data_IF_911200723440
#
_entry.id   IF_911200723440
#
_cell.length_a   1.000
_cell.length_b   1.000
_cell.length_c   1.000
_cell.angle_alpha   90.00
_cell.angle_beta   90.00
_cell.angle_gamma   90.00
#
_symmetry.space_group_name_H-M   'P 1'
#
loop_
_entity.id
_entity.type
_entity.pdbx_description
1 polymer ?
#
# COMPACT_ATOMS: atom_id res chain seq x y z
N UNK A 1 -22.00 -8.28 7.91
CA UNK A 1 -20.41 -8.24 8.17
C UNK A 1 -19.57 -6.90 7.19
N UNK A 2 -18.37 -6.40 8.08
CA UNK A 2 -18.18 -5.31 7.39
C UNK A 2 -16.94 -5.65 6.18
N UNK A 3 -16.96 -5.16 4.81
CA UNK A 3 -15.90 -5.18 3.92
C UNK A 3 -14.33 -4.44 4.76
N UNK A 4 -13.71 -5.88 4.10
CA UNK A 4 -12.38 -4.65 4.92
C UNK A 4 -11.45 -3.71 4.09
N UNK A 5 -11.25 -2.65 4.31
CA UNK A 5 -10.92 -1.38 3.65
C UNK A 5 -9.40 -1.81 3.61
N UNK A 6 -8.98 -1.07 1.90
CA UNK A 6 -7.75 -1.66 1.08
C UNK A 6 -8.05 0.03 0.70
N UNK A 7 -6.47 0.83 1.57
CA UNK A 7 -6.01 2.09 0.45
C UNK A 7 -5.03 1.90 -0.11
N UNK A 8 -4.51 2.27 -1.21
CA UNK A 8 -4.39 2.12 -2.71
C UNK A 8 -3.56 3.84 -1.97
N UNK A 9 -2.70 3.61 -2.26
CA UNK A 9 -1.35 4.88 -2.68
C UNK A 9 -0.34 4.81 -3.73
N UNK A 10 -0.96 5.67 -5.17
CA UNK A 10 -0.47 5.45 -6.29
C UNK A 10 -0.40 6.49 -7.11
N UNK A 11 1.12 7.19 -7.61
CA UNK A 11 0.67 8.07 -8.17
C UNK A 11 0.50 8.12 -9.56
N UNK A 12 0.59 7.25 -10.37
CA UNK A 12 -0.13 6.80 -11.46
C UNK A 12 -1.35 6.78 -11.68
N UNK A 13 -2.48 7.54 -12.23
CA UNK A 13 -4.08 7.58 -12.38
C UNK A 13 -4.33 6.26 -13.17
N UNK A 14 -3.71 5.53 -14.00
CA UNK A 14 -3.94 4.02 -14.89
C UNK A 14 -3.88 3.19 -13.76
N UNK A 15 -2.72 3.33 -13.44
CA UNK A 15 -2.35 1.83 -12.10
C UNK A 15 -3.38 2.31 -11.47
N UNK A 16 -3.71 3.18 -10.42
CA UNK A 16 -4.58 3.47 -9.39
C UNK A 16 -5.82 3.32 -9.70
N UNK A 17 -6.60 3.76 -10.42
CA UNK A 17 -7.75 3.15 -11.00
C UNK A 17 -7.98 1.45 -10.97
N UNK A 18 -6.93 1.12 -12.09
CA UNK A 18 -6.81 -0.68 -12.23
C UNK A 18 -6.93 -1.41 -10.95
N UNK A 19 -6.02 -0.80 -9.83
CA UNK A 19 -5.74 -1.74 -8.76
C UNK A 19 -7.44 -1.14 -7.48
N UNK A 20 -7.89 -0.10 -7.59
CA UNK A 20 -9.26 0.13 -7.21
C UNK A 20 -9.95 -0.88 -7.86
N UNK A 21 -10.10 -1.21 -9.09
CA UNK A 21 -11.34 -1.68 -9.62
C UNK A 21 -11.09 -3.46 -9.50
N UNK A 22 -9.42 -3.75 -9.42
CA UNK A 22 -8.90 -5.34 -8.86
C UNK A 22 -9.53 -5.23 -7.87
N UNK A 23 -9.27 -4.52 -6.04
CA UNK A 23 -9.71 -4.61 -4.94
C UNK A 23 -11.36 -4.47 -4.99
N UNK A 24 -11.57 -3.82 -5.40
CA UNK A 24 -13.33 -3.93 -5.67
C UNK A 24 -13.76 -5.10 -6.15
N UNK A 25 -13.31 -5.78 -7.21
CA UNK A 25 -13.53 -7.44 -7.74
C UNK A 25 -13.61 -8.14 -7.09
N UNK A 26 -12.50 -7.94 -5.59
CA UNK A 26 -12.10 -9.02 -5.04
C UNK A 26 -12.69 -8.83 -3.69
N UNK A 27 -13.70 -8.25 -3.41
CA UNK A 27 -14.29 -7.77 -2.33
C UNK A 27 -14.02 -7.10 -1.28
N UNK A 28 -13.67 -6.13 -1.76
CA UNK A 28 -12.76 -5.01 -0.77
C UNK A 28 -13.44 -3.59 -0.99
N UNK A 29 -13.15 -3.12 -0.27
CA UNK A 29 -13.69 -1.43 -0.14
C UNK A 29 -11.96 -0.76 -0.46
N UNK A 30 -12.20 -0.07 -1.55
CA UNK A 30 -10.84 0.56 -2.34
C UNK A 30 -11.19 1.77 -2.13
N UNK A 31 -10.12 2.69 -1.68
CA UNK A 31 -9.76 3.57 -1.19
C UNK A 31 -8.56 3.77 -1.98
N UNK A 32 -8.69 5.18 -2.40
CA UNK A 32 -7.12 5.62 -3.44
C UNK A 32 -7.16 7.18 -3.06
N UNK A 33 -5.39 6.73 -3.21
CA UNK A 33 -4.88 8.71 -2.92
C UNK A 33 -3.91 8.56 -3.91
N UNK A 34 -3.50 9.73 -4.53
CA UNK A 34 -2.40 9.99 -5.47
C UNK A 34 -1.28 10.23 -5.03
N UNK A 35 -0.64 10.24 -3.87
CA UNK A 35 0.39 10.42 -3.81
C UNK A 35 0.86 10.54 -2.36
N UNK A 36 1.83 10.22 -1.29
CA UNK A 36 2.28 10.35 -0.24
C UNK A 36 1.82 10.99 0.97
N UNK A 37 1.61 11.88 1.04
CA UNK A 37 0.80 12.78 1.50
C UNK A 37 -0.65 12.65 1.97
N UNK A 38 -1.23 12.78 0.87
CA UNK A 38 -2.40 12.42 0.54
C UNK A 38 -2.72 11.01 1.42
N UNK A 39 -2.18 10.31 1.09
CA UNK A 39 -1.86 8.95 1.47
C UNK A 39 -2.05 8.72 2.97
N UNK A 40 -1.10 9.39 3.37
CA UNK A 40 -0.88 9.57 4.97
C UNK A 40 -2.28 10.05 5.80
N UNK A 41 -3.22 11.40 5.36
CA UNK A 41 -3.58 11.70 5.96
C UNK A 41 -5.35 11.13 5.63
N UNK A 42 -5.62 10.60 4.27
CA UNK A 42 -6.48 9.42 4.42
C UNK A 42 -5.91 8.34 5.31
N UNK A 43 -5.25 7.53 5.25
CA UNK A 43 -5.06 6.27 6.53
C UNK A 43 -5.57 6.71 8.09
N UNK A 44 -5.37 8.09 8.17
CA UNK A 44 -5.62 8.60 9.59
C UNK A 44 -6.90 8.97 9.65
N UNK A 45 -7.89 9.39 8.33
CA UNK A 45 -9.04 9.63 8.30
C UNK A 45 -10.42 8.30 7.90
N UNK A 46 -9.69 7.14 7.23
CA UNK A 46 -9.76 6.34 7.20
C UNK A 46 -9.96 5.09 7.71
N UNK A 47 -8.67 4.91 8.74
CA UNK A 47 -8.21 3.79 8.95
C UNK A 47 -8.19 2.28 8.73
N UNK A 48 -7.76 2.33 7.02
CA UNK A 48 -8.19 0.74 6.62
C UNK A 48 -7.26 0.09 7.15
N UNK A 49 -8.04 -1.00 6.60
CA UNK A 49 -7.22 -2.17 7.35
C UNK A 49 -5.81 -2.46 6.65
N UNK A 50 -5.27 -2.34 5.53
CA UNK A 50 -4.35 -2.59 4.32
C UNK A 50 -4.04 -1.26 3.65
N UNK A 51 -2.69 -1.20 4.01
CA UNK A 51 -2.49 -0.17 2.46
C UNK A 51 -1.77 -1.13 1.53
N UNK A 52 -1.71 -0.51 0.62
CA UNK A 52 -1.49 -1.25 -0.72
C UNK A 52 -0.78 0.21 -1.43
N UNK A 53 1.11 0.11 -1.02
CA UNK A 53 1.80 1.17 -0.71
C UNK A 53 3.13 1.55 -2.26
N UNK A 54 2.80 2.08 -3.34
CA UNK A 54 3.56 2.60 -4.37
C UNK A 54 4.72 3.40 -4.02
N UNK A 55 6.02 2.84 -3.79
CA UNK A 55 7.80 3.09 -2.92
C UNK A 55 7.81 4.37 -4.07
N UNK A 56 7.87 4.16 -5.51
CA UNK A 56 8.49 5.03 -6.36
C UNK A 56 7.47 6.34 -6.47
N UNK A 57 7.46 6.96 -5.43
CA UNK A 57 6.69 8.81 -5.84
C UNK A 57 7.75 9.76 -5.88
N UNK A 58 6.63 10.59 -6.79
CA UNK A 58 6.93 11.42 -6.04
C UNK A 58 7.29 12.58 -5.16
N UNK A 59 8.29 13.50 -4.28
CA UNK A 59 8.55 14.64 -3.04
C UNK A 59 7.97 13.15 -1.79
N UNK A 60 7.71 12.57 -1.46
CA UNK A 60 7.73 11.59 -0.62
C UNK A 60 7.49 10.35 -1.13
N UNK A 61 8.72 9.53 -0.67
CA UNK A 61 8.51 7.80 -1.63
C UNK A 61 7.45 6.82 -0.81
N UNK A 62 7.50 5.61 -1.18
CA UNK A 62 6.26 4.47 -0.14
C UNK A 62 7.33 4.42 1.01
N UNK A 63 8.79 4.29 0.76
CA UNK A 63 9.56 4.43 1.99
C UNK A 63 9.47 5.18 3.19
N UNK A 64 9.27 6.57 2.92
CA UNK A 64 9.39 7.66 3.85
C UNK A 64 7.91 7.58 4.30
N UNK A 65 6.60 7.56 3.60
CA UNK A 65 5.21 7.78 3.40
C UNK A 65 5.10 6.24 5.10
N UNK A 66 5.81 5.63 4.49
CA UNK A 66 5.85 3.74 5.60
C UNK A 66 5.80 4.41 6.56
N UNK A 67 7.19 4.90 6.80
CA UNK A 67 8.21 5.78 8.18
C UNK A 67 7.41 6.73 8.69
N UNK A 68 6.50 7.38 7.91
CA UNK A 68 5.24 8.45 9.19
C UNK A 68 4.71 8.17 9.19
N UNK A 69 4.06 6.77 8.60
CA UNK A 69 2.51 5.95 9.48
C UNK A 69 3.02 5.25 10.22
N UNK A 70 4.89 4.42 10.51
CA UNK A 70 4.95 3.91 11.37
C UNK A 70 5.21 4.89 12.81
N UNK A 71 5.27 6.23 12.91
CA UNK A 71 5.65 7.29 13.79
C UNK A 71 4.52 7.82 14.60
N UNK A 72 3.35 7.40 14.00
CA UNK A 72 2.30 8.09 14.58
C UNK A 72 1.29 6.57 14.94
N UNK A 73 1.13 6.82 15.91
CA UNK A 73 0.19 5.76 17.16
C UNK A 73 -0.89 5.55 16.62
N UNK A 74 -1.60 6.42 15.71
CA UNK A 74 -2.86 5.91 15.03
C UNK A 74 -2.72 4.70 13.95
N UNK A 75 -1.56 5.05 13.19
CA UNK A 75 -1.66 4.49 11.81
C UNK A 75 -0.40 3.10 12.22
N UNK A 76 0.23 3.60 13.00
CA UNK A 76 1.51 2.40 13.69
C UNK A 76 1.29 0.79 12.95
N UNK A 77 -0.07 0.76 13.02
CA UNK A 77 -0.08 -0.99 13.20
C UNK A 77 -0.70 -1.73 12.20
N UNK A 78 -1.15 -0.46 11.11
CA UNK A 78 -1.75 -0.93 10.23
C UNK A 78 -1.13 -1.88 8.68
N UNK A 79 -1.36 -2.87 8.51
CA UNK A 79 -0.37 -3.54 7.41
C UNK A 79 0.14 -2.87 6.55
N UNK A 80 1.24 -2.84 5.43
CA UNK A 80 1.50 -2.09 5.05
C UNK A 80 1.95 -3.19 3.63
N UNK A 81 1.94 -3.30 2.27
CA UNK A 81 1.97 -3.99 1.56
C UNK A 81 2.79 -2.77 0.48
N UNK A 82 3.88 -3.34 0.26
CA UNK A 82 5.11 -2.07 -0.96
C UNK A 82 4.72 -2.72 -2.39
N UNK A 83 4.61 -1.79 -2.94
CA UNK A 83 4.26 -2.87 -4.56
C UNK A 83 5.65 -1.27 -5.16
N UNK A 84 6.49 -2.23 -5.75
CA UNK A 84 7.34 -2.05 -5.96
C UNK A 84 8.30 -2.37 -7.56
N UNK A 85 8.53 -1.61 -8.41
CA UNK A 85 9.41 -2.08 -9.50
C UNK A 85 10.82 -2.47 -9.12
N UNK A 86 11.59 -1.88 -8.29
CA UNK A 86 12.88 -2.37 -7.49
C UNK A 86 12.53 -3.70 -7.01
N UNK A 87 13.54 -4.68 -7.31
CA UNK A 87 13.96 -5.75 -6.91
C UNK A 87 14.98 -6.22 -6.63
N UNK A 88 16.23 -5.37 -6.49
CA UNK A 88 17.41 -5.93 -6.19
C UNK A 88 17.13 -6.02 -4.44
N UNK A 89 17.67 -7.01 -4.09
CA UNK A 89 17.97 -7.45 -2.37
C UNK A 89 17.96 -6.19 -1.11
N UNK A 90 19.05 -4.76 -1.68
CA UNK A 90 18.61 -4.04 -0.86
C UNK A 90 17.82 -2.92 -0.93
N UNK A 91 16.95 -3.18 -2.21
CA UNK A 91 15.37 -2.66 -1.83
C UNK A 91 14.53 -2.67 -1.71
N UNK A 92 14.49 -4.57 -1.49
CA UNK A 92 13.51 -5.00 -0.38
C UNK A 92 13.83 -5.08 0.66
N UNK A 93 14.86 -5.39 1.14
CA UNK A 93 15.09 -4.88 2.75
C UNK A 93 14.95 -3.51 3.16
N UNK A 94 15.10 -2.94 2.24
CA UNK A 94 14.53 -1.08 2.81
C UNK A 94 13.33 -1.17 2.49
N UNK A 95 12.73 -1.99 2.07
CA UNK A 95 10.71 -1.69 2.60
C UNK A 95 10.96 -1.91 3.91
N UNK A 96 11.38 -3.36 4.62
CA UNK A 96 11.06 -4.23 5.24
C UNK A 96 11.59 -3.01 6.52
N UNK A 97 12.79 -2.65 6.42
CA UNK A 97 13.67 -1.90 7.15
C UNK A 97 13.07 -0.54 7.57
N UNK A 98 12.16 0.15 6.77
CA UNK A 98 11.35 1.52 6.50
C UNK A 98 9.89 0.93 7.24
N UNK A 99 9.34 -0.14 7.61
CA UNK A 99 8.24 -0.50 8.07
C UNK A 99 6.92 -1.44 7.44
N UNK A 100 7.54 -1.52 6.49
CA UNK A 100 6.84 -2.25 5.27
C UNK A 100 6.45 -3.50 5.93
N UNK A 101 5.27 -4.27 6.07
CA UNK A 101 4.84 -5.59 6.32
C UNK A 101 5.39 -6.95 5.17
N UNK A 102 5.14 -6.45 3.91
CA UNK A 102 5.72 -7.58 2.59
C UNK A 102 5.99 -6.34 1.78
N UNK A 103 6.56 -6.89 0.39
CA UNK A 103 6.39 -6.27 -0.82
C UNK A 103 6.03 -7.25 -1.83
N UNK A 104 5.77 -6.34 -3.13
CA UNK A 104 5.24 -7.66 -3.72
C UNK A 104 5.65 -6.55 -5.60
N UNK A 105 6.84 -7.30 -6.10
CA UNK A 105 7.72 -6.73 -7.40
C UNK A 105 6.74 -6.50 -8.45
N UNK A 106 6.36 -5.45 -8.63
CA UNK A 106 5.25 -5.27 -10.64
C UNK A 106 6.47 -5.50 -11.64
N UNK A 107 5.84 -6.00 -12.77
CA UNK A 107 4.45 -6.38 -12.59
C UNK A 107 3.87 -7.56 -11.92
N UNK A 108 2.86 -7.36 -11.14
CA UNK A 108 2.38 -8.42 -10.74
C UNK A 108 0.72 -9.32 -11.48
N UNK A 109 0.53 -10.33 -10.95
CA UNK A 109 -0.94 -10.93 -11.07
C UNK A 109 -1.78 -10.47 -10.11
N UNK A 110 -3.17 -10.97 -10.97
CA UNK A 110 -4.29 -10.90 -9.30
C UNK A 110 -4.43 -11.97 -8.69
N UNK A 111 -3.86 -12.62 -8.95
CA UNK A 111 -3.41 -13.81 -7.99
C UNK A 111 -2.71 -13.53 -6.48
N UNK A 112 -0.94 -13.08 -7.39
CA UNK A 112 -0.16 -12.78 -6.59
C UNK A 112 -0.70 -11.26 -5.28
N UNK A 113 -1.56 -10.79 -5.83
CA UNK A 113 -1.64 -9.58 -5.07
C UNK A 113 -2.77 -9.83 -4.04
N UNK A 114 -3.48 -10.82 -4.59
CA UNK A 114 -4.70 -11.62 -3.99
C UNK A 114 -4.11 -12.59 -2.82
N UNK A 115 -2.55 -12.91 -2.82
CA UNK A 115 -2.16 -13.99 -1.95
C UNK A 115 -1.20 -13.56 -0.97
N UNK A 116 -0.25 -12.32 -1.24
CA UNK A 116 0.49 -11.08 -0.54
C UNK A 116 -1.37 -10.63 0.99
N UNK A 117 -2.22 -9.86 0.31
CA UNK A 117 -3.37 -9.06 1.30
C UNK A 117 -3.62 -10.01 1.79
N UNK A 118 -3.84 -11.57 1.33
CA UNK A 118 -4.50 -12.65 2.30
C UNK A 118 -3.99 -12.71 3.47
N UNK A 119 -2.23 -12.69 3.25
CA UNK A 119 -1.58 -12.93 4.63
C UNK A 119 -1.72 -12.31 5.14
N UNK A 120 -1.50 -10.85 5.13
CA UNK A 120 -1.80 -9.36 5.96
C UNK A 120 -3.07 -9.13 6.33
N UNK A 121 -3.94 -9.76 6.31
CA UNK A 121 -5.23 -9.51 7.28
C UNK A 121 -6.04 -10.24 7.48
#
# INVERSE_FOLDING_TARGET
MQMMKVLVIENHTDMREMLVRILDLMGFTAIASRNGKEGVEKALAEKPDLILMDIMMPEISGWEATRILRDNPQTKDIPVLAATVLFRPADLQKCITMGCNDYIVKPFTVGQLRRKIERLI
#
